data_IF_792901415703
#
_entry.id   IF_792901415703
#
_cell.length_a   1.000
_cell.length_b   1.000
_cell.length_c   1.000
_cell.angle_alpha   90.00
_cell.angle_beta   90.00
_cell.angle_gamma   90.00
#
_symmetry.space_group_name_H-M   'P 1'
#
loop_
_entity.id
_entity.type
_entity.pdbx_description
1 polymer ?
#
# COMPACT_ATOMS: atom_id res chain seq x y z
N UNK A 1 -5.90 -18.38 5.63
CA UNK A 1 -5.35 -17.43 5.47
C UNK A 1 -4.29 -16.45 4.64
N UNK A 2 -4.09 -15.83 4.47
CA UNK A 2 -3.85 -14.79 3.80
C UNK A 2 -3.02 -13.63 4.41
N UNK A 3 -1.63 -13.63 3.42
CA UNK A 3 -0.88 -12.39 3.75
C UNK A 3 -1.48 -11.44 2.62
N UNK A 4 -1.22 -9.80 3.31
CA UNK A 4 -0.93 -8.87 2.63
C UNK A 4 0.04 -8.25 2.53
N UNK A 5 1.11 -7.63 1.55
CA UNK A 5 2.16 -6.61 1.88
C UNK A 5 1.65 -5.44 0.68
N UNK A 6 1.40 -4.16 1.52
CA UNK A 6 1.50 -3.30 0.92
C UNK A 6 2.39 -2.36 0.86
N UNK A 7 2.89 -1.72 -0.11
CA UNK A 7 3.71 -0.44 -0.17
C UNK A 7 3.63 0.44 -0.97
N UNK A 8 3.51 1.67 -0.49
CA UNK A 8 2.58 2.66 -1.02
C UNK A 8 3.44 4.02 -0.41
N UNK A 9 3.56 5.23 -1.27
CA UNK A 9 4.42 6.74 -1.43
C UNK A 9 3.87 6.94 0.29
N UNK A 10 4.48 7.78 1.22
CA UNK A 10 3.78 8.15 2.17
C UNK A 10 2.59 9.28 2.19
N UNK A 11 2.67 9.80 0.90
CA UNK A 11 1.27 10.91 0.33
C UNK A 11 -0.02 10.40 0.53
N UNK A 12 0.16 8.96 0.59
CA UNK A 12 -1.40 7.95 0.13
C UNK A 12 -1.58 7.27 1.26
N UNK A 13 -0.70 7.48 2.74
CA UNK A 13 -1.30 6.62 3.85
C UNK A 13 -2.31 6.89 4.40
N UNK A 14 -2.59 8.28 4.95
CA UNK A 14 -3.98 8.28 5.25
C UNK A 14 -5.27 7.81 4.30
N UNK A 15 -5.40 8.12 3.14
CA UNK A 15 -5.75 7.77 2.18
C UNK A 15 -6.35 6.13 2.28
N UNK A 16 -5.16 5.15 2.33
CA UNK A 16 -5.57 4.25 2.00
C UNK A 16 -6.66 3.66 3.46
N UNK A 17 -5.54 4.40 5.14
CA UNK A 17 -6.19 3.65 6.18
C UNK A 17 -7.59 4.20 6.33
N UNK A 18 -7.57 5.24 5.75
CA UNK A 18 -8.89 6.20 6.01
C UNK A 18 -10.06 5.00 4.94
N UNK A 19 -9.71 4.77 3.80
CA UNK A 19 -11.14 3.55 3.31
C UNK A 19 -10.51 2.54 3.84
N UNK A 20 -9.68 2.04 4.43
CA UNK A 20 -9.88 0.88 5.13
C UNK A 20 -10.88 0.25 6.51
N UNK A 21 -10.75 1.68 7.03
CA UNK A 21 -11.39 1.94 8.27
C UNK A 21 -13.01 2.22 8.00
N UNK A 22 -13.00 3.08 6.75
CA UNK A 22 -14.69 3.02 6.33
C UNK A 22 -15.54 1.91 6.10
N UNK A 23 -14.65 0.71 5.45
CA UNK A 23 -15.11 -0.04 4.80
C UNK A 23 -14.65 -1.68 6.12
N UNK A 24 -13.95 -0.99 6.99
CA UNK A 24 -14.07 -2.14 8.09
C UNK A 24 -13.33 -2.88 8.28
N UNK A 25 -12.32 -3.22 7.23
CA UNK A 25 -11.42 -3.64 6.54
C UNK A 25 -9.98 -3.46 7.13
N UNK A 26 -9.02 -4.73 7.20
CA UNK A 26 -7.13 -4.00 7.46
C UNK A 26 -7.59 -3.24 9.14
N UNK A 27 -7.97 -3.92 10.41
CA UNK A 27 -8.24 -3.22 11.15
C UNK A 27 -6.90 -3.91 11.85
N UNK A 28 -6.27 -5.14 11.41
CA UNK A 28 -5.03 -5.57 11.80
C UNK A 28 -3.71 -5.29 11.16
N UNK A 29 -3.41 -4.84 11.20
CA UNK A 29 -1.79 -4.48 10.37
C UNK A 29 -0.51 -4.21 11.18
N UNK A 30 0.34 -4.35 10.80
CA UNK A 30 1.45 -4.11 11.28
C UNK A 30 2.37 -2.83 10.17
N UNK A 31 3.07 -1.81 10.68
CA UNK A 31 3.28 -1.08 9.46
C UNK A 31 4.77 -0.50 10.33
N UNK A 32 5.50 -0.76 8.69
CA UNK A 32 7.17 -0.30 8.68
C UNK A 32 6.50 1.91 7.90
N UNK A 33 6.74 2.67 9.12
CA UNK A 33 6.59 4.00 8.67
C UNK A 33 7.48 4.50 7.27
N UNK A 34 8.37 3.72 7.48
CA UNK A 34 9.49 4.14 6.16
C UNK A 34 9.98 2.99 5.69
N UNK A 35 10.08 2.76 4.20
CA UNK A 35 10.87 1.90 3.80
C UNK A 35 11.20 2.23 2.38
N UNK A 36 12.80 2.18 1.75
CA UNK A 36 12.97 2.61 0.78
C UNK A 36 12.73 1.31 -0.30
N UNK A 37 13.03 2.13 -1.32
CA UNK A 37 12.41 0.68 -2.39
C UNK A 37 12.86 1.38 -4.25
N UNK A 38 12.66 0.84 -5.17
CA UNK A 38 13.36 1.17 -6.24
C UNK A 38 11.86 0.53 -7.25
N UNK A 39 11.35 1.17 -7.94
CA UNK A 39 9.87 0.65 -8.71
C UNK A 39 10.35 0.91 -10.13
N UNK A 40 9.38 0.30 -11.06
CA UNK A 40 9.99 0.70 -12.58
C UNK A 40 9.70 2.00 -12.98
N UNK A 41 8.84 3.00 -12.32
CA UNK A 41 8.66 3.96 -12.43
C UNK A 41 9.72 5.38 -11.88
N UNK A 42 10.83 4.52 -11.13
CA UNK A 42 11.50 5.15 -10.22
C UNK A 42 12.72 6.08 -11.22
N UNK A 43 13.22 5.64 -11.98
CA UNK A 43 14.43 6.22 -12.55
C UNK A 43 14.31 7.69 -13.07
N UNK A 44 14.06 8.20 -12.21
CA UNK A 44 14.53 9.68 -12.09
C UNK A 44 15.41 10.19 -11.83
N UNK A 45 16.66 9.11 -12.89
CA UNK A 45 18.07 9.85 -12.95
C UNK A 45 18.65 11.35 -13.44
N UNK A 46 18.76 12.09 -12.70
CA UNK A 46 19.21 13.22 -12.36
C UNK A 46 17.62 14.08 -11.71
N UNK A 47 17.12 13.30 -11.03
CA UNK A 47 16.22 14.63 -10.40
C UNK A 47 16.56 14.04 -9.17
N UNK A 48 17.32 16.08 -8.50
CA UNK A 48 17.72 15.63 -7.03
C UNK A 48 17.00 16.04 -6.07
N UNK A 49 15.51 15.02 -6.32
CA UNK A 49 14.27 15.13 -5.37
C UNK A 49 15.20 14.00 -4.60
N UNK A 50 14.65 14.27 -3.19
CA UNK A 50 14.61 13.71 -1.72
C UNK A 50 13.75 11.98 -2.34
N UNK A 51 14.57 10.79 -1.94
CA UNK A 51 13.83 9.77 -2.03
C UNK A 51 12.46 9.44 -1.87
N UNK A 52 11.58 9.30 -2.43
CA UNK A 52 10.36 9.00 -1.57
C UNK A 52 10.11 8.51 -0.81
N UNK A 53 9.90 8.58 0.80
CA UNK A 53 9.30 7.85 1.58
C UNK A 53 8.14 6.82 1.14
N UNK A 54 8.29 5.64 1.04
CA UNK A 54 7.22 4.84 1.53
C UNK A 54 7.24 4.07 2.81
N UNK A 55 5.51 3.14 3.23
CA UNK A 55 5.30 2.80 4.15
C UNK A 55 5.03 1.32 3.71
N UNK A 56 5.08 0.32 4.73
CA UNK A 56 4.73 -0.59 3.98
C UNK A 56 3.59 -1.45 5.46
N UNK A 57 2.37 -2.44 4.64
CA UNK A 57 1.50 -2.92 5.94
C UNK A 57 1.90 -4.29 5.90
N UNK A 58 1.93 -4.92 6.65
CA UNK A 58 1.69 -6.33 6.63
C UNK A 58 0.60 -6.81 7.32
N UNK A 59 -0.50 -7.74 6.58
CA UNK A 59 -1.63 -8.05 7.24
C UNK A 59 -1.69 -9.37 6.87
N UNK A 60 -2.10 -10.26 7.72
CA UNK A 60 -3.14 -11.58 7.99
C UNK A 60 -4.22 -11.72 8.36
N UNK A 61 -5.09 -11.78 7.29
CA UNK A 61 -6.80 -11.86 7.53
C UNK A 61 -7.04 -13.45 6.28
N UNK A 62 -8.30 -13.92 6.52
CA UNK A 62 -9.15 -14.62 5.71
C UNK A 62 -8.87 -14.33 4.07
N UNK A 63 -9.52 -14.76 3.38
CA UNK A 63 -9.76 -14.83 2.01
C UNK A 63 -10.74 -13.59 1.33
N UNK A 64 -11.97 -12.87 1.77
CA UNK A 64 -12.97 -12.70 1.92
C UNK A 64 -12.47 -10.94 1.71
N UNK A 65 -11.30 -10.74 3.35
CA UNK A 65 -10.99 -9.68 3.33
C UNK A 65 -9.72 -9.35 2.64
N UNK A 66 -8.84 -10.01 2.31
CA UNK A 66 -7.95 -9.97 1.33
C UNK A 66 -8.37 -9.09 -0.09
N UNK A 67 -9.24 -9.94 -0.69
CA UNK A 67 -10.42 -9.31 -1.77
C UNK A 67 -10.92 -8.01 -1.82
N UNK A 68 -11.09 -7.61 -0.26
CA UNK A 68 -11.84 -6.45 -0.35
C UNK A 68 -10.40 -5.27 -0.26
N UNK A 69 -9.40 -5.72 0.74
CA UNK A 69 -8.81 -4.86 0.77
C UNK A 69 -8.07 -4.80 -0.48
N UNK A 70 -7.56 -5.80 -1.54
CA UNK A 70 -7.03 -5.18 -2.76
C UNK A 70 -8.02 -4.26 -3.58
N UNK A 71 -9.37 -4.68 -3.38
CA UNK A 71 -10.27 -3.46 -4.61
C UNK A 71 -10.19 -2.17 -3.80
N UNK A 72 -10.22 -2.54 -2.40
CA UNK A 72 -9.73 -0.48 -1.50
C UNK A 72 -8.43 0.32 -2.26
N UNK A 73 -7.33 -0.80 -2.48
CA UNK A 73 -6.36 -0.60 -3.23
C UNK A 73 -6.34 -0.18 -4.20
N UNK A 74 -7.08 -0.79 -5.30
CA UNK A 74 -7.38 -0.48 -6.81
C UNK A 74 -7.81 1.03 -6.77
N UNK A 75 -8.66 1.08 -5.92
CA UNK A 75 -9.60 2.36 -6.05
C UNK A 75 -8.42 3.39 -5.63
N UNK A 76 -7.51 3.58 -5.02
CA UNK A 76 -6.76 4.29 -4.48
C UNK A 76 -5.68 4.81 -5.02
N UNK A 77 -5.36 3.53 -5.74
CA UNK A 77 -4.22 4.12 -7.40
C UNK A 77 -5.28 4.35 -8.35
N UNK A 78 -6.10 4.23 -8.40
CA UNK A 78 -6.96 4.64 -9.72
C UNK A 78 -7.36 6.15 -8.86
N UNK A 79 -7.28 6.87 -7.80
CA UNK A 79 -7.28 8.54 -7.55
C UNK A 79 -6.17 8.94 -7.40
N UNK A 80 -5.04 8.10 -7.40
CA UNK A 80 -3.83 9.05 -7.21
C UNK A 80 -2.88 7.80 -8.15
N UNK A 81 -2.91 8.15 -9.33
CA UNK A 81 -2.50 7.78 -10.55
C UNK A 81 -0.77 7.76 -10.53
N UNK A 82 -0.03 8.89 -10.21
CA UNK A 82 1.04 9.15 -10.13
C UNK A 82 1.72 8.48 -8.65
N UNK A 83 1.05 8.27 -7.67
CA UNK A 83 1.68 7.76 -6.81
C UNK A 83 1.76 5.78 -7.20
N UNK A 84 3.06 5.83 -6.00
CA UNK A 84 3.28 3.90 -6.50
C UNK A 84 2.46 3.50 -5.06
N UNK A 85 1.86 2.47 -5.78
CA UNK A 85 1.20 1.32 -4.49
C UNK A 85 1.26 0.16 -5.21
N UNK A 86 1.99 -0.97 -4.37
CA UNK A 86 1.91 -2.31 -4.44
C UNK A 86 1.41 -2.83 -3.80
N UNK A 87 0.45 -4.16 -3.75
CA UNK A 87 -0.03 -4.73 -3.58
C UNK A 87 -0.29 -6.69 -3.44
N UNK A 88 0.97 -7.25 -2.79
CA UNK A 88 0.99 -8.76 -3.23
C UNK A 88 0.12 -9.35 -1.98
N UNK A 89 -0.43 -10.35 -2.43
CA UNK A 89 -1.14 -11.44 -1.65
C UNK A 89 -0.86 -12.63 -1.52
N UNK A 90 -0.82 -13.44 -0.78
CA UNK A 90 0.21 -14.46 -0.90
C UNK A 90 -0.51 -15.49 0.15
N UNK A 91 -0.61 -16.82 -0.07
CA UNK A 91 -0.84 -17.70 0.90
C UNK A 91 0.03 -17.60 2.33
N UNK A 92 -0.49 -17.60 3.33
CA UNK A 92 -0.27 -18.06 4.75
C UNK A 92 -0.18 -18.99 5.18
#
# INVERSE_FOLDING_TARGET
MKRLEIMANKSVEDNLIELFDARGIGSRYTMIPVVHGRGGSGSRKGDHVWPEENFMLVIYCDEAEAEAMEEAVLEIKAAFPDEGIKCFVTGA
#
